data_IF_283058072526
#
_entry.id   IF_283058072526
#
_cell.length_a   1.000
_cell.length_b   1.000
_cell.length_c   1.000
_cell.angle_alpha   90.00
_cell.angle_beta   90.00
_cell.angle_gamma   90.00
#
_symmetry.space_group_name_H-M   'P 1'
#
loop_
_entity.id
_entity.type
_entity.pdbx_description
1 polymer ?
#
# COMPACT_ATOMS: atom_id res chain seq x y z
N UNK A 1 1.55 -1.87 4.14
CA UNK A 1 0.54 -1.78 3.32
C UNK A 1 -0.44 -1.41 4.82
N UNK A 2 -0.58 -1.44 5.98
CA UNK A 2 -1.57 -0.81 6.72
C UNK A 2 -2.58 0.43 6.67
N UNK A 3 -0.73 1.48 6.31
CA UNK A 3 -1.11 2.96 5.71
C UNK A 3 -2.00 2.75 4.74
N UNK A 4 -1.65 2.54 3.25
CA UNK A 4 -2.58 2.34 2.26
C UNK A 4 -3.77 1.82 2.39
N UNK A 5 -3.86 1.04 3.73
CA UNK A 5 -5.06 0.74 3.86
C UNK A 5 -6.51 1.71 4.45
N UNK A 6 -5.47 2.57 5.26
CA UNK A 6 -6.03 4.16 6.37
C UNK A 6 -6.39 3.43 7.88
N UNK A 7 -6.43 2.23 8.11
CA UNK A 7 -7.44 1.81 9.10
C UNK A 7 -7.21 0.48 9.32
N UNK A 8 -7.27 0.31 10.91
CA UNK A 8 -7.23 -1.64 11.12
C UNK A 8 -8.01 -2.23 10.08
N UNK A 9 -7.43 -3.05 9.75
CA UNK A 9 -8.35 -3.89 8.81
C UNK A 9 -9.32 -5.28 10.09
N UNK A 10 -9.89 -5.88 9.82
CA UNK A 10 -10.65 -7.03 10.52
C UNK A 10 -10.38 -8.13 10.78
N UNK A 11 -10.05 -8.71 8.85
CA UNK A 11 -9.48 -9.82 8.64
C UNK A 11 -8.37 -9.16 7.75
N UNK A 12 -7.19 -10.63 7.55
CA UNK A 12 -6.32 -10.37 6.31
C UNK A 12 -5.52 -11.61 5.81
N UNK A 13 -6.36 -11.91 4.80
CA UNK A 13 -5.21 -13.02 4.00
C UNK A 13 -4.00 -12.66 3.69
N UNK A 14 -2.72 -13.14 4.05
CA UNK A 14 -1.46 -13.48 3.66
C UNK A 14 -1.05 -14.27 2.53
N UNK A 15 -1.21 -14.30 1.64
CA UNK A 15 -0.52 -15.55 0.75
C UNK A 15 1.11 -14.63 0.37
N UNK A 16 1.63 -15.98 0.49
CA UNK A 16 2.90 -15.66 0.26
C UNK A 16 3.77 -16.60 -0.51
N UNK A 17 4.46 -16.17 -1.54
CA UNK A 17 5.48 -16.94 -2.33
C UNK A 17 6.37 -17.34 -2.20
N UNK A 18 6.93 -18.76 -3.16
CA UNK A 18 8.33 -18.66 -3.46
C UNK A 18 9.46 -19.17 -2.16
N UNK A 19 10.58 -17.87 -1.77
CA UNK A 19 11.04 -17.79 -0.82
C UNK A 19 10.41 -18.13 0.49
N UNK A 20 9.46 -17.12 0.32
CA UNK A 20 8.28 -16.57 1.37
C UNK A 20 7.47 -17.67 2.26
N UNK A 21 6.98 -18.35 1.06
CA UNK A 21 5.95 -19.57 1.27
C UNK A 21 7.00 -20.49 2.15
N UNK A 22 8.07 -20.67 1.68
CA UNK A 22 9.35 -22.15 2.33
C UNK A 22 9.27 -21.85 3.81
N UNK A 23 9.96 -20.67 3.72
CA UNK A 23 10.76 -20.33 5.08
C UNK A 23 9.68 -18.89 6.25
N UNK A 24 8.48 -18.51 5.64
CA UNK A 24 8.06 -17.89 7.06
C UNK A 24 8.26 -17.81 8.05
N UNK A 25 7.82 -19.20 8.86
CA UNK A 25 7.85 -19.03 10.01
C UNK A 25 8.86 -19.34 10.79
N UNK A 26 10.31 -20.07 9.61
CA UNK A 26 11.33 -19.94 10.57
C UNK A 26 12.35 -18.75 10.50
N UNK A 27 11.72 -18.29 9.74
CA UNK A 27 12.57 -16.60 9.76
C UNK A 27 11.74 -14.93 9.91
N UNK A 28 10.25 -15.77 11.03
CA UNK A 28 9.17 -14.79 11.70
C UNK A 28 9.08 -13.72 10.82
N UNK A 29 9.09 -13.91 9.31
CA UNK A 29 7.87 -12.57 8.61
C UNK A 29 6.64 -13.19 9.05
N UNK A 30 6.15 -13.91 9.83
CA UNK A 30 4.89 -14.22 9.86
C UNK A 30 4.82 -13.17 11.28
N UNK A 31 5.40 -12.98 11.98
CA UNK A 31 5.71 -12.20 13.19
C UNK A 31 5.96 -10.56 12.54
N UNK A 32 6.70 -10.21 11.44
CA UNK A 32 7.16 -9.33 11.09
C UNK A 32 6.07 -8.72 10.12
N UNK A 33 5.19 -9.27 9.58
CA UNK A 33 4.18 -8.87 8.78
C UNK A 33 2.83 -8.41 9.71
N UNK A 34 2.49 -9.24 10.59
CA UNK A 34 1.59 -9.11 11.63
C UNK A 34 1.83 -8.25 12.62
N UNK A 35 2.74 -8.25 12.54
CA UNK A 35 3.63 -6.56 13.61
C UNK A 35 3.16 -5.25 12.81
N UNK A 36 3.91 -5.32 11.80
CA UNK A 36 3.24 -3.99 10.83
C UNK A 36 1.92 -3.69 10.62
N UNK A 37 1.22 -4.72 10.43
CA UNK A 37 -0.51 -5.03 10.52
C UNK A 37 -0.77 -4.04 11.82
N UNK A 38 -0.31 -4.68 12.92
CA UNK A 38 -0.52 -3.35 14.41
C UNK A 38 0.13 -2.39 14.38
N UNK A 39 0.71 -2.00 13.83
CA UNK A 39 1.41 -0.51 13.52
C UNK A 39 3.04 -1.05 14.39
N UNK A 40 3.34 -1.97 14.40
CA UNK A 40 4.60 -2.12 15.56
C UNK A 40 6.20 -1.97 14.82
N UNK A 41 6.56 -0.80 15.05
CA UNK A 41 7.95 -0.67 14.40
C UNK A 41 9.03 -1.85 14.87
N UNK A 42 9.86 -1.98 13.96
CA UNK A 42 11.32 -2.84 13.68
C UNK A 42 11.61 -3.52 15.12
N UNK A 43 11.85 -2.39 15.95
CA UNK A 43 12.31 -2.96 17.35
C UNK A 43 11.52 -2.64 18.17
N UNK A 44 9.96 -2.94 18.10
CA UNK A 44 8.99 -3.05 19.41
C UNK A 44 9.43 -4.14 19.77
N UNK A 45 9.80 -4.38 20.99
CA UNK A 45 9.51 -5.56 22.05
C UNK A 45 8.70 -6.37 21.90
N UNK A 46 7.18 -5.89 21.55
CA UNK A 46 6.33 -6.68 21.13
C UNK A 46 5.90 -7.56 20.23
N UNK A 47 6.66 -7.33 18.96
CA UNK A 47 7.05 -7.90 17.86
C UNK A 47 7.22 -9.68 17.80
N UNK A 48 7.39 -9.88 18.88
CA UNK A 48 7.25 -11.04 18.64
C UNK A 48 6.29 -12.08 19.19
N UNK A 49 5.24 -11.49 20.16
CA UNK A 49 3.97 -11.31 20.24
C UNK A 49 2.85 -11.19 19.34
N UNK A 50 3.21 -10.54 18.53
CA UNK A 50 2.04 -9.75 17.20
C UNK A 50 1.26 -10.63 16.60
N UNK A 51 1.66 -12.47 16.84
CA UNK A 51 0.18 -12.78 16.78
C UNK A 51 -0.57 -13.35 17.42
N UNK A 52 -0.01 -13.44 18.76
CA UNK A 52 -1.29 -13.64 19.88
C UNK A 52 -2.13 -11.95 20.25
N UNK A 53 -1.27 -10.71 19.74
CA UNK A 53 -1.96 -9.60 20.32
C UNK A 53 -2.54 -9.55 19.08
N UNK A 54 -2.65 -9.83 17.43
CA UNK A 54 -3.57 -9.77 16.82
C UNK A 54 -4.65 -10.39 16.83
N UNK A 55 -4.64 -11.91 17.44
CA UNK A 55 -6.04 -12.61 17.75
C UNK A 55 -6.61 -11.78 19.34
N UNK A 56 -6.15 -11.01 20.03
CA UNK A 56 -6.32 -10.53 21.46
C UNK A 56 -7.32 -9.50 21.24
N UNK A 57 -6.88 -8.55 19.44
CA UNK A 57 -7.12 -7.32 19.07
C UNK A 57 -8.71 -7.70 18.17
N UNK A 58 -9.07 -9.22 17.56
CA UNK A 58 -9.69 -9.28 17.14
C UNK A 58 -9.31 -9.48 15.29
N UNK A 59 -8.08 -9.12 15.08
CA UNK A 59 -7.54 -9.24 14.05
C UNK A 59 -7.49 -10.68 13.04
N UNK A 60 -8.20 -10.93 12.42
CA UNK A 60 -8.82 -12.46 11.65
C UNK A 60 -7.05 -12.36 10.69
N UNK A 61 -6.18 -13.45 10.87
CA UNK A 61 -5.00 -13.57 10.19
C UNK A 61 -4.87 -14.90 9.17
N UNK A 62 -4.79 -14.92 7.92
CA UNK A 62 -4.49 -16.36 7.24
C UNK A 62 -3.23 -16.20 6.36
N UNK A 63 -2.58 -17.16 6.57
CA UNK A 63 -1.80 -17.27 6.13
C UNK A 63 -1.68 -18.45 5.04
N UNK A 64 -1.54 -17.99 3.82
CA UNK A 64 -1.64 -18.61 2.49
C UNK A 64 -0.58 -19.06 1.77
N UNK A 65 0.70 -20.17 2.17
CA UNK A 65 1.62 -20.89 1.03
C UNK A 65 0.90 -20.75 -0.21
N UNK A 66 1.68 -20.23 -1.08
CA UNK A 66 1.35 -20.08 -2.87
C UNK A 66 2.60 -21.06 -3.43
N UNK A 67 2.00 -22.70 -4.29
CA UNK A 67 3.25 -23.05 -4.84
C UNK A 67 3.15 -22.47 -6.28
N UNK A 68 2.33 -21.43 -6.53
CA UNK A 68 2.83 -20.99 -8.04
C UNK A 68 3.57 -20.14 -8.34
N UNK A 69 4.47 -20.00 -9.44
CA UNK A 69 5.69 -19.31 -9.42
C UNK A 69 5.06 -17.81 -9.29
N UNK A 70 6.12 -16.95 -9.04
CA UNK A 70 6.05 -15.61 -8.48
C UNK A 70 6.82 -14.54 -9.34
N UNK A 71 6.77 -13.51 -9.47
CA UNK A 71 7.61 -11.78 -10.35
C UNK A 71 8.85 -12.36 -9.56
N UNK A 72 8.97 -12.25 -7.94
CA UNK A 72 9.75 -12.53 -7.22
C UNK A 72 10.03 -13.32 -6.16
N UNK A 73 11.08 -13.86 -5.87
CA UNK A 73 11.03 -14.51 -4.59
C UNK A 73 10.66 -14.38 -3.31
N UNK A 74 10.83 -13.17 -2.98
CA UNK A 74 10.12 -12.74 -1.79
C UNK A 74 8.92 -11.66 -2.03
N UNK A 75 7.75 -12.26 -2.16
CA UNK A 75 6.71 -11.64 -2.67
C UNK A 75 5.43 -12.11 -1.35
N UNK A 76 4.77 -10.63 -1.47
CA UNK A 76 3.69 -11.17 -0.43
C UNK A 76 2.76 -10.28 -1.22
N UNK A 77 1.22 -11.36 -1.20
CA UNK A 77 -0.11 -10.32 -1.51
C UNK A 77 -0.60 -10.43 -0.29
N UNK A 78 -1.19 -9.37 0.41
CA UNK A 78 -2.06 -8.95 1.07
C UNK A 78 -3.31 -8.54 0.73
N UNK A 79 -4.67 -9.35 1.48
CA UNK A 79 -6.16 -9.05 1.50
C UNK A 79 -6.55 -8.78 2.42
N UNK A 80 -6.79 -7.23 2.33
CA UNK A 80 -7.01 -6.84 3.94
C UNK A 80 -8.95 -6.29 3.56
N UNK A 81 -9.25 -7.04 4.96
CA UNK A 81 -11.24 -6.32 4.57
C UNK A 81 -10.99 -5.73 5.63
N UNK A 82 -12.50 -4.75 6.01
CA UNK A 82 -13.29 -4.22 6.94
C UNK A 82 -14.24 -3.72 6.50
N UNK A 83 -15.12 -4.73 7.15
CA UNK A 83 -17.09 -4.83 6.71
C UNK A 83 -16.70 -4.59 4.90
N UNK A 84 -17.56 -3.80 4.26
CA UNK A 84 -17.50 -4.25 2.85
C UNK A 84 -16.17 -3.42 1.91
N UNK A 85 -15.38 -2.97 2.77
CA UNK A 85 -13.87 -2.49 2.15
C UNK A 85 -13.14 -3.71 2.22
N UNK A 86 -12.48 -3.69 0.82
CA UNK A 86 -11.76 -4.76 0.29
C UNK A 86 -10.31 -4.00 -0.40
N UNK A 87 -9.07 -4.56 -0.14
CA UNK A 87 -7.90 -4.09 -0.67
C UNK A 87 -7.25 -5.47 -0.75
N UNK A 88 -6.37 -5.28 -2.00
CA UNK A 88 -5.13 -6.04 -2.04
C UNK A 88 -3.93 -5.41 -2.44
N UNK A 89 -3.01 -5.54 -1.88
CA UNK A 89 -1.80 -5.49 -2.07
C UNK A 89 -0.32 -5.83 -2.18
N UNK A 90 -0.21 -6.09 -3.31
CA UNK A 90 0.98 -6.87 -3.66
C UNK A 90 2.45 -5.80 -2.93
N UNK A 91 3.73 -7.10 -1.95
CA UNK A 91 4.56 -6.07 -1.67
C UNK A 91 5.74 -7.13 -2.27
N UNK A 92 7.34 -6.50 -2.44
CA UNK A 92 8.05 -7.32 -2.72
C UNK A 92 9.28 -6.83 -1.98
N UNK A 93 9.95 -7.62 -1.42
CA UNK A 93 11.17 -7.52 -0.18
C UNK A 93 12.74 -7.28 -1.50
N UNK A 94 13.18 -6.04 -2.03
CA UNK A 94 14.34 -5.97 -2.90
C UNK A 94 15.05 -5.81 -2.27
N UNK A 95 15.34 -6.12 -0.88
CA UNK A 95 16.69 -6.46 0.00
C UNK A 95 17.03 -5.12 0.41
N UNK A 96 18.25 -5.25 1.63
CA UNK A 96 18.93 -3.85 2.55
C UNK A 96 17.52 -3.53 3.41
N UNK A 97 16.40 -4.20 3.68
CA UNK A 97 15.34 -3.65 4.33
C UNK A 97 14.56 -3.08 3.38
N UNK A 98 14.84 -2.76 2.18
CA UNK A 98 13.74 -2.03 1.43
C UNK A 98 12.41 -2.94 1.02
N UNK A 99 11.48 -2.04 0.83
CA UNK A 99 10.16 -2.78 -0.18
C UNK A 99 10.13 -1.92 -0.65
N UNK A 100 9.01 -2.93 -1.98
CA UNK A 100 8.32 -1.62 -3.33
C UNK A 100 6.73 -2.96 -3.49
N UNK A 101 5.84 -1.79 -3.21
CA UNK A 101 4.74 -2.62 -3.59
C UNK A 101 4.22 -2.27 -4.91
N UNK A 102 4.44 -3.44 -5.68
CA UNK A 102 4.58 -4.14 -6.89
C UNK A 102 2.60 -3.82 -7.76
N UNK A 103 1.68 -4.37 -6.76
CA UNK A 103 0.39 -4.26 -7.46
C UNK A 103 -0.66 -3.87 -6.32
N UNK A 104 -1.77 -3.08 -6.56
CA UNK A 104 -3.10 -2.37 -5.51
C UNK A 104 -3.81 -2.32 -6.27
N UNK A 105 -4.30 -3.30 -5.79
CA UNK A 105 -5.60 -3.37 -6.26
C UNK A 105 -6.51 -4.22 -7.68
N UNK A 106 -5.25 -5.63 -7.99
CA UNK A 106 -5.01 -5.21 -9.30
C UNK A 106 -4.14 -4.46 -9.97
N UNK A 107 -3.98 -3.10 -9.96
CA UNK A 107 -3.27 -2.41 -11.24
C UNK A 107 -1.86 -2.56 -10.61
N UNK A 108 -0.80 -3.16 -11.17
CA UNK A 108 0.32 -2.77 -11.63
C UNK A 108 1.55 -1.90 -11.36
N UNK A 109 1.96 -1.20 -10.27
CA UNK A 109 2.45 0.19 -9.71
C UNK A 109 3.61 0.00 -9.71
N UNK A 110 4.85 0.66 -9.40
CA UNK A 110 6.08 0.69 -9.06
C UNK A 110 6.09 2.00 -7.70
N UNK A 111 5.94 1.37 -6.62
CA UNK A 111 5.87 2.37 -5.73
C UNK A 111 6.63 1.95 -4.32
N UNK A 112 7.81 3.01 -4.22
CA UNK A 112 8.91 3.13 -3.56
C UNK A 112 8.60 3.92 -1.72
N UNK A 113 8.42 3.35 -0.58
CA UNK A 113 7.79 4.18 0.51
C UNK A 113 8.76 5.25 1.04
N UNK A 114 9.76 5.76 0.43
CA UNK A 114 10.55 6.62 0.90
C UNK A 114 10.21 8.01 0.42
N UNK A 115 9.20 8.26 -0.07
CA UNK A 115 8.91 10.10 -0.47
C UNK A 115 7.53 10.34 -0.09
N UNK A 116 7.29 10.99 0.43
CA UNK A 116 5.63 11.52 0.30
C UNK A 116 4.71 11.28 -1.50
N UNK A 117 3.66 10.74 -1.61
CA UNK A 117 3.25 9.73 -2.97
C UNK A 117 1.61 9.64 -2.63
N UNK A 118 1.33 10.69 -3.66
CA UNK A 118 -0.17 10.92 -4.01
C UNK A 118 -0.66 9.51 -4.69
N UNK A 119 -1.63 8.73 -4.18
CA UNK A 119 -2.11 7.40 -4.86
C UNK A 119 -3.68 7.77 -4.63
N UNK A 120 -4.26 7.81 -6.18
CA UNK A 120 -5.06 8.37 -6.91
C UNK A 120 -5.66 7.31 -7.62
N UNK A 121 -6.80 7.17 -7.28
CA UNK A 121 -7.95 6.25 -8.22
C UNK A 121 -9.00 6.94 -8.83
N UNK A 122 -8.93 7.19 -9.62
CA UNK A 122 -9.95 7.94 -10.78
C UNK A 122 -10.17 6.93 -11.89
N UNK A 123 -11.26 7.68 -12.79
CA UNK A 123 -12.03 7.42 -13.98
C UNK A 123 -11.52 7.84 -15.05
N UNK A 124 -10.94 7.15 -16.34
CA UNK A 124 -9.88 7.12 -17.44
C UNK A 124 -10.78 8.27 -18.34
N UNK A 125 -10.88 9.22 -17.80
CA UNK A 125 -11.21 10.39 -18.25
C UNK A 125 -10.11 11.42 -19.12
N UNK A 126 -10.72 12.22 -20.52
CA UNK A 126 -9.50 12.90 -20.72
C UNK A 126 -9.97 14.30 -19.80
N UNK A 127 -8.45 14.93 -19.33
CA UNK A 127 -8.09 15.67 -18.60
C UNK A 127 -7.79 15.66 -16.74
N UNK A 128 -7.87 14.44 -16.67
CA UNK A 128 -7.73 14.02 -15.06
C UNK A 128 -6.02 14.53 -14.80
N UNK A 129 -5.47 14.17 -15.64
CA UNK A 129 -3.59 14.31 -15.35
C UNK A 129 -3.39 16.11 -15.23
N UNK A 130 -3.83 16.68 -16.07
CA UNK A 130 -4.18 18.08 -16.30
C UNK A 130 -4.63 18.36 -14.65
N UNK A 131 -5.84 18.15 -14.18
CA UNK A 131 -6.65 18.52 -12.97
C UNK A 131 -5.78 18.41 -11.89
N UNK A 132 -4.92 17.05 -11.65
CA UNK A 132 -4.44 16.64 -10.80
C UNK A 132 -3.21 17.54 -10.51
N UNK A 133 -2.10 18.03 -12.31
CA UNK A 133 -1.10 18.39 -11.97
C UNK A 133 -1.47 19.86 -11.93
N UNK A 134 -2.11 20.21 -12.28
CA UNK A 134 -2.43 22.14 -12.04
C UNK A 134 -3.06 22.04 -10.41
N UNK A 135 -3.66 21.47 -9.62
CA UNK A 135 -3.74 21.80 -8.66
C UNK A 135 -2.11 21.52 -7.40
N UNK A 136 -1.05 20.63 -8.21
CA UNK A 136 0.23 20.82 -7.59
C UNK A 136 0.97 21.59 -8.04
N UNK A 137 0.86 22.08 -8.82
CA UNK A 137 1.60 23.55 -9.49
C UNK A 137 1.05 24.83 -8.73
N UNK A 138 -0.27 24.68 -8.21
CA UNK A 138 -1.03 25.97 -7.84
C UNK A 138 -0.24 25.98 -6.39
N UNK A 139 -0.26 24.63 -5.75
CA UNK A 139 0.59 23.94 -4.17
C UNK A 139 1.70 24.70 -4.56
N UNK A 140 2.83 24.88 -5.73
CA UNK A 140 3.71 24.63 -5.93
C UNK A 140 4.40 23.58 -5.45
N UNK A 141 3.93 22.81 -5.84
CA UNK A 141 4.63 21.40 -4.69
C UNK A 141 5.40 20.49 -6.43
N UNK A 142 6.87 20.13 -6.39
CA UNK A 142 6.87 19.58 -7.69
C UNK A 142 6.79 18.13 -7.53
N UNK A 143 7.01 17.49 -8.57
CA UNK A 143 6.63 16.21 -8.71
C UNK A 143 8.42 15.68 -9.36
N UNK A 144 8.73 14.58 -8.48
CA UNK A 144 9.51 13.54 -8.17
C UNK A 144 9.31 12.67 -10.13
N UNK A 145 8.42 11.86 -9.50
CA UNK A 145 8.02 10.68 -10.19
C UNK A 145 6.61 10.81 -10.39
N UNK A 146 6.01 10.35 -11.72
CA UNK A 146 4.57 9.99 -11.69
C UNK A 146 4.50 8.88 -12.83
N UNK A 147 3.37 8.50 -12.28
CA UNK A 147 2.92 7.02 -13.54
C UNK A 147 1.16 6.86 -13.19
N UNK A 148 0.70 6.54 -14.57
CA UNK A 148 -0.32 6.60 -15.00
C UNK A 148 -0.64 5.96 -15.31
N UNK A 149 -1.25 4.20 -14.83
CA UNK A 149 -1.88 2.86 -15.37
C UNK A 149 -3.42 2.38 -15.16
N UNK A 150 -4.30 2.37 -16.30
CA UNK A 150 -5.43 2.47 -16.29
C UNK A 150 -5.72 0.66 -16.46
N UNK A 151 -6.85 0.15 -15.74
CA UNK A 151 -7.41 -1.06 -16.25
C UNK A 151 -7.66 -1.53 -17.74
N UNK A 152 -8.93 -0.39 -17.87
CA UNK A 152 -9.21 -0.54 -19.53
C UNK A 152 -9.41 0.94 -19.80
N UNK A 153 -9.61 1.25 -21.18
CA UNK A 153 -10.24 2.27 -21.72
C UNK A 153 -11.31 2.67 -21.32
N UNK A 154 -11.38 4.36 -20.58
CA UNK A 154 -12.82 4.61 -19.95
C UNK A 154 -13.05 4.22 -18.76
N UNK A 155 -12.22 3.00 -18.10
CA UNK A 155 -12.72 2.45 -16.82
C UNK A 155 -11.61 3.31 -15.72
N UNK A 156 -11.57 2.33 -14.86
CA UNK A 156 -10.60 2.92 -13.25
C UNK A 156 -9.25 2.85 -13.90
N UNK A 157 -8.59 4.20 -13.54
CA UNK A 157 -6.78 4.09 -13.59
C UNK A 157 -6.40 4.75 -12.18
N UNK A 158 -5.38 4.36 -11.67
CA UNK A 158 -4.14 4.37 -11.17
C UNK A 158 -3.58 5.57 -11.40
N UNK A 159 -3.21 6.70 -10.55
CA UNK A 159 -2.65 7.58 -10.76
C UNK A 159 -1.48 7.46 -9.59
N UNK A 160 0.08 7.47 -9.66
CA UNK A 160 0.70 7.40 -8.55
C UNK A 160 1.80 8.84 -8.48
N UNK A 161 2.44 9.45 -7.87
CA UNK A 161 2.76 10.88 -7.63
C UNK A 161 3.64 11.02 -6.58
N UNK A 162 5.10 10.65 -6.71
CA UNK A 162 5.90 11.03 -5.63
C UNK A 162 6.21 12.65 -5.82
N UNK A 163 6.17 13.22 -4.52
CA UNK A 163 6.66 14.23 -4.10
C UNK A 163 7.64 14.99 -3.35
N UNK A 164 7.84 16.44 -3.61
CA UNK A 164 8.86 16.54 -2.77
C UNK A 164 8.35 16.87 -1.35
N UNK A 165 6.87 17.58 -1.15
CA UNK A 165 6.79 17.63 0.10
C UNK A 165 5.54 17.28 0.36
N UNK A 166 4.84 16.76 1.58
CA UNK A 166 3.67 16.79 2.05
C UNK A 166 2.61 17.38 2.04
N UNK A 167 1.63 17.86 1.41
CA UNK A 167 0.48 18.41 1.75
C UNK A 167 -1.13 17.80 1.75
N UNK A 168 -1.47 17.11 2.73
CA UNK A 168 -2.89 16.60 3.83
C UNK A 168 -4.00 17.45 2.92
N UNK A 169 -3.99 18.83 2.86
CA UNK A 169 -5.05 19.87 2.23
C UNK A 169 -5.66 19.46 0.83
N UNK A 170 -4.33 19.76 0.08
CA UNK A 170 -3.86 19.10 -1.28
C UNK A 170 -4.34 17.58 -1.64
N UNK A 171 -4.34 16.54 -0.96
CA UNK A 171 -4.90 15.34 -1.11
C UNK A 171 -6.65 15.36 -0.78
N UNK A 172 -6.86 15.84 0.17
CA UNK A 172 -8.82 16.71 0.30
C UNK A 172 -9.26 17.01 -1.39
N UNK A 173 -8.21 18.14 -1.67
CA UNK A 173 -8.96 18.87 -3.05
C UNK A 173 -8.67 17.94 -4.50
N UNK A 174 -8.04 16.97 -4.06
CA UNK A 174 -7.61 15.93 -5.21
C UNK A 174 -8.69 14.92 -5.16
N UNK A 175 -8.96 14.59 -4.02
CA UNK A 175 -10.29 13.56 -3.65
C UNK A 175 -11.79 14.35 -4.11
N UNK A 176 -11.85 15.94 -4.38
CA UNK A 176 -12.80 16.55 -4.45
C UNK A 176 -12.78 16.39 -6.02
N UNK A 177 -11.80 16.04 -6.56
CA UNK A 177 -12.44 16.45 -8.06
C UNK A 177 -13.54 15.69 -8.53
N UNK A 178 -14.18 15.92 -9.62
CA UNK A 178 -14.81 15.17 -10.23
C UNK A 178 -14.18 13.82 -11.05
N UNK A 179 -14.82 12.80 -11.20
CA UNK A 179 -13.74 11.49 -11.43
C UNK A 179 -12.69 10.86 -10.64
N UNK A 180 -12.57 11.48 -9.61
CA UNK A 180 -11.70 10.67 -8.42
C UNK A 180 -12.76 10.36 -7.45
N UNK A 181 -12.10 8.06 -7.29
CA UNK A 181 -12.78 8.01 -6.32
C UNK A 181 -11.90 7.77 -5.28
N UNK A 182 -10.69 7.78 -5.23
CA UNK A 182 -10.26 8.01 -4.04
C UNK A 182 -8.74 8.93 -3.86
N UNK A 183 -8.32 9.47 -2.95
CA UNK A 183 -6.78 9.94 -3.23
C UNK A 183 -6.72 9.32 -1.47
N UNK A 184 -4.97 9.04 -1.59
CA UNK A 184 -4.33 9.15 -0.26
C UNK A 184 -2.94 9.66 -0.56
N UNK A 185 -2.76 10.04 0.75
CA UNK A 185 -1.67 10.58 0.79
C UNK A 185 -0.61 9.38 1.43
N UNK A 186 0.35 8.98 0.85
CA UNK A 186 1.80 8.17 1.74
C UNK A 186 2.52 9.10 1.98
N UNK A 187 3.22 8.72 3.36
CA UNK A 187 4.47 9.39 4.12
C UNK A 187 5.47 8.33 4.47
N UNK A 188 6.77 8.58 4.72
CA UNK A 188 7.40 7.35 5.43
C UNK A 188 7.14 7.73 6.66
N UNK A 189 6.67 9.34 7.28
CA UNK A 189 7.04 9.99 8.81
C UNK A 189 5.70 9.41 9.16
N UNK A 190 4.60 8.42 8.62
CA UNK A 190 3.39 8.31 9.72
C UNK A 190 3.82 6.99 10.77
N UNK A 191 5.12 7.19 11.05
CA UNK A 191 5.12 6.26 11.95
C UNK A 191 5.44 7.47 13.69
N UNK A 192 5.03 8.48 13.22
CA UNK A 192 5.73 9.51 14.27
C UNK A 192 4.19 10.37 14.67
N UNK A 193 2.87 9.89 14.94
CA UNK A 193 2.05 10.31 15.22
C UNK A 193 0.94 9.22 16.23
#
# INVERSE_FOLDING_TARGET
MRHIFGEQPDSVDILLYESFAKTYRGHGTDIALVGGLLGMEPDDQRLADSLKLAYEQGLEVLFVPKNEKAEHPNMVKMILKKGDRKMSVTGISIGGGNIQISELNGFKISLTLGTPTYVIVHQDVPGMIARVTNLLSEAQINIGTMTVTRESKGEKAIMIIEVDERNDQLAQQIKALPHVYSCLLYTSDAADE
#
